data_IF_053822509681
#
_entry.id   IF_053822509681
#
_cell.length_a   1.000
_cell.length_b   1.000
_cell.length_c   1.000
_cell.angle_alpha   90.00
_cell.angle_beta   90.00
_cell.angle_gamma   90.00
#
_symmetry.space_group_name_H-M   'P 1'
#
loop_
_entity.id
_entity.type
_entity.pdbx_description
1 polymer ?
#
# COMPACT_ATOMS: atom_id res chain seq x y z
N UNK A 1 11.74 17.48 -15.82
CA UNK A 1 13.24 16.35 -15.55
C UNK A 1 12.25 15.54 -15.58
N UNK A 2 11.13 14.93 -15.06
CA UNK A 2 10.37 13.79 -15.41
C UNK A 2 9.84 13.04 -15.88
N UNK A 3 9.67 13.97 -16.98
CA UNK A 3 8.82 14.06 -18.49
C UNK A 3 9.80 13.36 -19.61
N UNK A 4 10.76 14.13 -19.80
CA UNK A 4 12.43 13.46 -20.31
C UNK A 4 12.59 12.20 -20.16
N UNK A 5 12.45 12.16 -19.09
CA UNK A 5 12.87 10.67 -18.63
C UNK A 5 11.86 9.48 -18.72
N UNK A 6 10.46 9.78 -18.88
CA UNK A 6 9.64 8.87 -19.56
C UNK A 6 9.81 8.96 -20.62
N UNK A 7 9.88 10.19 -21.42
CA UNK A 7 10.01 9.89 -22.76
C UNK A 7 11.24 8.95 -23.07
N UNK A 8 12.42 9.47 -22.66
CA UNK A 8 13.30 8.27 -22.96
C UNK A 8 13.31 6.95 -22.72
N UNK A 9 12.25 6.44 -21.95
CA UNK A 9 11.95 4.93 -21.12
C UNK A 9 11.07 4.69 -22.53
N UNK A 10 10.30 5.47 -22.61
CA UNK A 10 9.16 5.01 -24.32
C UNK A 10 10.35 4.40 -25.59
N UNK A 11 11.35 5.28 -25.63
CA UNK A 11 12.33 5.41 -26.95
C UNK A 11 13.12 3.98 -26.99
N UNK A 12 13.46 3.86 -25.74
CA UNK A 12 14.44 2.45 -25.68
C UNK A 12 13.27 1.08 -25.46
N UNK A 13 11.84 1.24 -25.75
CA UNK A 13 11.00 0.40 -25.51
C UNK A 13 11.20 -0.68 -24.15
N UNK A 14 10.25 -1.79 -24.22
CA UNK A 14 10.17 -2.27 -23.06
C UNK A 14 11.80 -3.14 -22.99
N UNK A 15 12.42 -3.05 -23.58
CA UNK A 15 13.93 -3.86 -22.64
C UNK A 15 14.69 -2.86 -22.01
N UNK A 16 14.38 -1.55 -22.29
CA UNK A 16 14.87 -0.60 -20.97
C UNK A 16 13.81 -0.52 -19.91
N UNK A 17 13.08 -0.48 -19.90
CA UNK A 17 11.70 -0.81 -19.06
C UNK A 17 12.25 -1.84 -17.86
N UNK A 18 12.37 -3.31 -18.55
CA UNK A 18 12.60 -4.46 -17.97
C UNK A 18 13.69 -4.25 -17.01
N UNK A 19 14.91 -3.46 -17.89
CA UNK A 19 16.63 -3.14 -16.98
C UNK A 19 15.93 -2.17 -15.99
N UNK A 20 15.67 -0.94 -16.19
CA UNK A 20 15.30 -0.34 -15.24
C UNK A 20 14.31 -0.72 -14.26
N UNK A 21 12.95 -1.55 -14.34
CA UNK A 21 12.73 -2.30 -13.23
C UNK A 21 13.09 -3.35 -12.44
N UNK A 22 14.34 -4.31 -13.37
CA UNK A 22 15.01 -5.15 -12.10
C UNK A 22 16.29 -4.34 -11.35
N UNK A 23 16.65 -3.23 -11.48
CA UNK A 23 17.30 -2.33 -10.24
C UNK A 23 16.06 -1.57 -9.18
N UNK A 24 14.89 -0.32 -9.69
CA UNK A 24 14.04 -0.19 -9.19
C UNK A 24 13.46 -0.34 -8.02
N UNK A 25 12.84 -2.23 -8.46
CA UNK A 25 11.91 -2.52 -7.68
C UNK A 25 12.73 -3.21 -6.38
N UNK A 26 14.05 -4.48 -6.71
CA UNK A 26 14.62 -4.42 -5.45
C UNK A 26 15.03 -3.54 -4.53
N UNK A 27 15.44 -2.30 -5.06
CA UNK A 27 16.00 -1.00 -4.29
C UNK A 27 14.66 -0.43 -3.87
N UNK A 28 13.62 -0.42 -4.21
CA UNK A 28 12.36 -0.18 -3.54
C UNK A 28 12.21 -0.83 -2.48
N UNK A 29 11.93 -2.63 -2.44
CA UNK A 29 12.10 -3.36 -1.42
C UNK A 29 12.95 -3.23 -0.46
N UNK A 30 14.08 -2.86 -0.28
CA UNK A 30 15.40 -2.48 0.58
C UNK A 30 14.90 -1.33 1.19
N UNK A 31 14.60 -0.16 0.52
CA UNK A 31 13.94 0.94 1.20
C UNK A 31 12.80 0.71 2.19
N UNK A 32 11.61 -0.17 2.10
CA UNK A 32 10.52 -0.58 2.61
C UNK A 32 11.10 -1.34 3.78
N UNK A 33 12.01 -2.53 3.86
CA UNK A 33 12.43 -3.33 4.44
C UNK A 33 13.36 -2.28 5.61
N UNK A 34 13.73 -1.48 5.30
CA UNK A 34 14.84 -0.55 6.05
C UNK A 34 14.32 0.44 7.16
N UNK A 35 13.10 0.89 6.16
CA UNK A 35 12.05 2.06 7.04
C UNK A 35 11.22 1.61 7.75
N UNK A 36 10.81 -0.18 7.76
CA UNK A 36 9.74 -0.94 8.29
C UNK A 36 10.92 -1.20 9.69
N UNK A 37 12.15 -1.77 9.80
CA UNK A 37 13.36 -1.92 11.09
C UNK A 37 13.40 -0.73 11.74
N UNK A 38 13.34 0.47 11.04
CA UNK A 38 13.69 1.65 11.90
C UNK A 38 12.37 2.48 12.47
N UNK A 39 11.43 1.89 11.56
CA UNK A 39 9.99 2.19 12.26
C UNK A 39 9.40 1.48 13.57
N UNK A 40 10.00 0.33 13.88
CA UNK A 40 9.68 -0.33 14.96
C UNK A 40 10.18 -0.17 16.40
N UNK A 41 11.77 0.80 15.67
CA UNK A 41 12.68 1.20 16.82
C UNK A 41 12.25 2.32 17.55
N UNK A 42 10.82 3.34 17.19
CA UNK A 42 10.25 4.37 17.47
C UNK A 42 10.33 3.63 18.87
N UNK A 43 9.85 4.94 19.71
CA UNK A 43 9.14 5.11 21.30
C UNK A 43 7.88 4.75 20.55
N UNK A 44 6.67 3.86 21.37
CA UNK A 44 5.25 3.95 20.95
C UNK A 44 4.70 3.62 19.92
N UNK A 45 5.21 3.01 18.88
CA UNK A 45 5.57 1.94 17.61
C UNK A 45 4.36 0.95 18.14
N UNK A 46 4.95 0.53 19.10
CA UNK A 46 3.83 -0.71 19.82
C UNK A 46 2.28 -0.60 20.28
N UNK A 47 2.22 0.74 20.00
CA UNK A 47 0.40 1.30 19.97
C UNK A 47 0.31 1.39 18.75
N UNK A 48 0.74 1.71 17.30
CA UNK A 48 0.50 1.77 15.88
C UNK A 48 -0.14 -0.09 15.44
N UNK A 49 0.86 -0.61 16.53
CA UNK A 49 1.09 -2.51 15.88
C UNK A 49 -0.37 -2.75 16.74
N UNK A 50 -0.82 -2.55 17.80
CA UNK A 50 -2.02 -3.10 18.73
C UNK A 50 -3.09 -2.48 17.80
N UNK A 51 -2.87 -1.01 17.41
CA UNK A 51 -4.71 -0.91 16.60
C UNK A 51 -4.55 -1.39 15.56
N UNK A 52 -3.65 -1.29 14.32
CA UNK A 52 -3.86 -2.59 13.15
C UNK A 52 -4.40 -3.85 13.49
N UNK A 53 -3.30 -4.60 14.58
CA UNK A 53 -4.17 -6.05 14.87
C UNK A 53 -5.55 -5.91 15.47
N UNK A 54 -6.18 -5.09 15.79
CA UNK A 54 -7.21 -4.61 16.71
C UNK A 54 -8.85 -4.51 15.89
N UNK A 55 -9.01 -5.82 15.25
CA UNK A 55 -9.97 -5.94 14.27
C UNK A 55 -11.54 -5.05 14.82
N UNK A 56 -11.92 -4.51 14.23
CA UNK A 56 -13.70 -4.23 14.93
C UNK A 56 -14.43 -5.44 13.56
N UNK A 57 -15.28 -6.30 14.76
CA UNK A 57 -15.89 -7.45 13.84
C UNK A 57 -16.91 -7.19 13.78
N UNK A 58 -17.55 -6.22 14.11
CA UNK A 58 -18.93 -5.59 14.06
C UNK A 58 -19.09 -4.72 12.69
N UNK A 59 -17.80 -4.14 11.77
CA UNK A 59 -17.41 -3.79 10.79
C UNK A 59 -17.46 -4.50 9.16
N UNK A 60 -17.44 -6.12 9.82
CA UNK A 60 -17.82 -7.17 8.55
C UNK A 60 -18.59 -7.40 8.21
N UNK A 61 -19.68 -6.95 8.74
CA UNK A 61 -21.83 -7.03 8.71
C UNK A 61 -21.90 -6.10 7.95
N UNK A 62 -21.20 -4.98 7.34
CA UNK A 62 -21.09 -3.95 6.93
C UNK A 62 -20.91 -4.39 5.24
N UNK A 63 -22.08 -4.19 4.63
CA UNK A 63 -22.06 -4.21 3.02
C UNK A 63 -20.77 -3.82 2.40
N UNK A 64 -21.00 -2.07 2.72
CA UNK A 64 -20.38 -1.24 2.20
C UNK A 64 -19.16 -1.14 2.47
N UNK A 65 -18.77 -2.25 3.33
CA UNK A 65 -16.94 -1.99 3.68
C UNK A 65 -16.49 -3.92 2.75
N UNK A 66 -17.21 -4.35 2.20
CA UNK A 66 -16.93 -5.76 1.24
C UNK A 66 -16.37 -4.73 0.08
N UNK A 67 -17.52 -3.67 -0.07
CA UNK A 67 -17.28 -2.76 -1.83
C UNK A 67 -16.14 -2.13 -1.64
N UNK A 68 -16.01 -1.56 -0.34
CA UNK A 68 -14.83 -0.71 -0.24
C UNK A 68 -13.37 -1.48 -0.12
N UNK A 69 -13.86 -2.43 -0.10
CA UNK A 69 -12.28 -3.65 0.23
C UNK A 69 -12.10 -4.13 -1.36
N UNK A 70 -12.86 -4.70 -1.95
CA UNK A 70 -13.55 -5.03 -3.90
C UNK A 70 -12.73 -3.94 -4.29
N UNK A 71 -12.95 -2.59 -4.46
CA UNK A 71 -12.48 -1.75 -4.76
C UNK A 71 -11.13 -0.87 -4.56
N UNK A 72 -10.47 -1.33 -3.63
CA UNK A 72 -9.55 -0.90 -3.23
C UNK A 72 -8.56 -1.99 -4.13
N UNK A 73 -8.57 -3.50 -3.67
CA UNK A 73 -7.99 -4.00 -3.84
C UNK A 73 -7.77 -4.51 -5.64
N UNK A 74 -8.69 -3.98 -6.50
CA UNK A 74 -8.92 -3.43 -7.74
C UNK A 74 -8.26 -2.46 -7.81
N UNK A 75 -7.80 -0.90 -7.26
CA UNK A 75 -7.31 -0.07 -7.99
C UNK A 75 -5.61 -0.08 -7.30
N UNK A 76 -5.47 -1.00 -6.65
CA UNK A 76 -3.72 -1.10 -6.35
C UNK A 76 -3.62 -2.39 -7.19
N UNK A 77 -4.40 -3.28 -7.64
CA UNK A 77 -3.64 -4.06 -8.63
C UNK A 77 -3.79 -2.86 -10.05
N UNK A 78 -4.36 -2.62 -10.00
CA UNK A 78 -4.72 -1.44 -11.58
C UNK A 78 -5.16 -2.30 -12.57
N UNK A 79 -6.29 -3.40 -11.79
CA UNK A 79 -7.17 -4.14 -12.39
C UNK A 79 -8.03 -3.72 -13.81
N UNK A 80 -7.65 -3.81 -15.24
CA UNK A 80 -8.57 -3.52 -16.20
C UNK A 80 -8.13 -2.13 -16.70
N UNK A 81 -7.18 -1.63 -15.87
CA UNK A 81 -6.34 -0.24 -17.10
C UNK A 81 -5.78 -0.99 -18.00
N UNK A 82 -5.46 -2.24 -18.84
CA UNK A 82 -4.65 -3.08 -19.06
C UNK A 82 -2.99 -2.88 -19.66
N UNK A 83 -2.33 -2.00 -18.45
CA UNK A 83 -0.82 -2.64 -17.88
C UNK A 83 -0.10 -3.86 -18.14
N UNK A 84 -1.11 -4.43 -16.95
CA UNK A 84 -0.47 -6.26 -16.94
C UNK A 84 -0.97 -6.72 -18.27
N UNK A 85 -2.31 -7.06 -18.99
CA UNK A 85 -2.18 -7.00 -20.62
C UNK A 85 -1.45 -7.06 -21.30
N UNK A 86 -0.76 -5.62 -21.46
CA UNK A 86 0.62 -5.27 -22.57
C UNK A 86 1.63 -6.07 -22.00
N UNK A 87 2.16 -6.51 -20.31
CA UNK A 87 3.53 -7.19 -20.30
C UNK A 87 3.17 -8.42 -20.42
N UNK A 88 1.88 -8.96 -20.60
CA UNK A 88 1.71 -10.93 -21.07
C UNK A 88 1.55 -10.97 -22.12
N UNK A 89 1.49 -9.80 -23.34
CA UNK A 89 1.59 -10.18 -24.55
C UNK A 89 3.17 -9.99 -24.72
N UNK A 90 4.04 -9.62 -24.39
CA UNK A 90 5.32 -10.00 -24.32
C UNK A 90 6.23 -11.57 -23.48
N UNK A 91 4.76 -12.26 -23.05
CA UNK A 91 5.50 -13.49 -21.99
C UNK A 91 5.76 -14.72 -23.46
N UNK A 92 6.73 -15.04 -22.67
CA UNK A 92 6.80 -16.63 -23.52
C UNK A 92 5.62 -17.39 -23.32
N UNK A 93 4.56 -18.15 -23.79
CA UNK A 93 3.89 -19.31 -23.90
C UNK A 93 4.48 -20.16 -23.18
N UNK A 94 5.18 -20.38 -22.61
CA UNK A 94 5.86 -21.39 -21.63
C UNK A 94 5.99 -21.00 -20.60
N UNK A 95 6.37 -19.54 -20.29
CA UNK A 95 6.45 -18.95 -19.02
C UNK A 95 4.46 -18.74 -18.39
N UNK A 96 4.13 -19.27 -17.41
CA UNK A 96 2.80 -19.56 -16.92
C UNK A 96 2.42 -18.35 -16.51
N UNK A 97 1.13 -17.77 -17.93
CA UNK A 97 0.53 -16.74 -17.27
C UNK A 97 -0.49 -16.68 -16.07
N UNK A 98 -0.75 -18.05 -15.70
CA UNK A 98 -1.64 -18.30 -14.57
C UNK A 98 -0.80 -18.31 -13.30
N UNK A 99 0.55 -18.70 -13.38
CA UNK A 99 1.59 -18.80 -12.37
C UNK A 99 1.99 -17.23 -11.74
N UNK A 100 2.43 -16.18 -13.15
CA UNK A 100 2.63 -15.04 -12.38
C UNK A 100 1.67 -13.78 -12.45
N UNK A 101 -0.07 -14.37 -12.93
CA UNK A 101 -1.28 -13.85 -12.48
C UNK A 101 -1.51 -13.73 -11.10
N UNK A 102 -0.98 -14.84 -9.99
CA UNK A 102 -1.07 -14.97 -8.90
C UNK A 102 -0.15 -14.57 -8.09
N UNK A 103 0.98 -14.79 -8.31
CA UNK A 103 1.97 -14.61 -7.57
C UNK A 103 2.45 -13.17 -7.36
N UNK A 104 1.85 -12.12 -9.04
CA UNK A 104 2.20 -10.62 -8.86
C UNK A 104 1.33 -10.06 -7.92
N UNK A 105 0.29 -10.26 -8.04
CA UNK A 105 -0.74 -9.53 -6.85
C UNK A 105 -0.65 -9.61 -5.43
N UNK A 106 -0.22 -11.53 -5.29
CA UNK A 106 0.55 -12.06 -3.53
C UNK A 106 1.95 -11.09 -3.43
N UNK A 107 2.40 -10.93 -4.03
CA UNK A 107 3.61 -10.19 -3.51
C UNK A 107 3.35 -8.67 -3.19
N UNK A 108 2.66 -8.11 -4.14
CA UNK A 108 1.71 -6.75 -3.71
C UNK A 108 1.05 -6.75 -2.50
N UNK A 109 0.53 -7.62 -2.46
CA UNK A 109 -0.48 -7.40 -0.76
C UNK A 109 0.47 -7.55 0.09
N UNK A 110 1.98 -8.53 -0.17
CA UNK A 110 2.95 -8.67 1.38
C UNK A 110 3.33 -7.25 1.44
N UNK A 111 3.86 -6.49 0.13
CA UNK A 111 4.30 -5.49 0.30
C UNK A 111 3.38 -4.38 0.87
N UNK A 112 2.56 -4.34 0.46
CA UNK A 112 1.50 -3.46 1.09
C UNK A 112 1.21 -3.72 2.45
N UNK A 113 1.35 -4.44 3.31
CA UNK A 113 0.68 -5.24 4.43
C UNK A 113 2.16 -4.83 5.46
N UNK A 114 3.63 -5.43 4.89
CA UNK A 114 4.85 -4.22 5.40
C UNK A 114 4.49 -2.55 5.75
N UNK A 115 4.05 -1.80 4.75
CA UNK A 115 4.04 -0.71 4.55
C UNK A 115 2.88 -0.29 5.37
N UNK A 116 1.77 -1.01 5.78
CA UNK A 116 0.95 -0.75 6.41
C UNK A 116 1.30 -0.91 7.86
N UNK A 117 2.48 -1.73 8.53
CA UNK A 117 2.75 -1.25 9.88
C UNK A 117 3.74 -0.54 9.83
N UNK A 118 4.72 -0.32 8.68
CA UNK A 118 5.43 0.85 8.93
C UNK A 118 4.30 1.90 9.14
N UNK A 119 3.83 2.45 8.15
CA UNK A 119 3.15 3.69 8.63
C UNK A 119 2.18 3.92 10.02
N UNK A 120 1.29 2.70 10.37
CA UNK A 120 0.60 3.09 11.99
C UNK A 120 1.90 2.84 12.62
N UNK A 121 2.85 2.13 12.63
CA UNK A 121 4.02 2.32 13.68
C UNK A 121 4.52 3.81 13.46
N UNK A 122 4.78 4.39 12.53
CA UNK A 122 5.51 5.34 12.58
C UNK A 122 4.63 6.64 12.88
N UNK A 123 3.19 6.83 12.13
CA UNK A 123 2.45 7.88 12.60
C UNK A 123 2.01 7.95 14.19
N UNK A 124 1.91 6.66 14.69
CA UNK A 124 1.30 6.52 15.77
C UNK A 124 2.68 7.21 16.89
N UNK A 125 3.50 6.65 16.71
CA UNK A 125 4.67 7.15 17.48
C UNK A 125 5.22 8.84 17.29
N UNK A 126 4.90 9.46 16.01
CA UNK A 126 5.20 10.73 15.84
C UNK A 126 4.12 11.37 16.45
N UNK A 127 2.95 11.18 16.27
CA UNK A 127 1.69 11.89 17.12
C UNK A 127 1.63 11.69 18.89
N UNK A 128 1.80 10.60 19.34
CA UNK A 128 2.08 10.70 20.39
C UNK A 128 3.12 11.69 21.31
N UNK A 129 4.29 11.39 20.30
CA UNK A 129 5.92 12.04 21.12
C UNK A 129 5.35 13.74 20.52
N UNK A 130 4.73 14.28 19.86
CA UNK A 130 3.98 15.71 19.46
C UNK A 130 3.14 16.03 20.29
N UNK A 131 1.99 14.96 20.71
CA UNK A 131 0.97 15.67 21.28
C UNK A 131 0.39 14.29 22.66
N UNK A 132 0.38 14.59 23.61
CA UNK A 132 0.19 13.27 24.70
C UNK A 132 -1.20 13.77 25.01
N UNK A 133 -1.54 14.17 25.33
CA UNK A 133 -3.26 14.58 25.07
C UNK A 133 -4.10 13.95 24.26
N UNK A 134 -3.37 13.50 22.80
CA UNK A 134 -4.22 12.66 21.85
C UNK A 134 -4.92 11.56 22.31
N UNK A 135 -6.22 11.09 22.87
CA UNK A 135 -7.00 10.03 22.24
C UNK A 135 -6.79 9.18 21.11
N UNK A 136 -6.29 8.11 20.56
CA UNK A 136 -6.52 7.11 19.83
C UNK A 136 -6.97 7.72 18.74
N UNK A 137 -8.36 7.82 18.88
CA UNK A 137 -9.58 8.69 18.00
C UNK A 137 -9.18 9.83 17.17
N UNK A 138 -8.33 10.76 17.76
CA UNK A 138 -7.66 11.98 17.53
C UNK A 138 -6.52 11.87 16.07
N UNK A 139 -5.93 10.54 16.58
CA UNK A 139 -4.47 10.25 15.90
C UNK A 139 -5.55 9.73 14.68
N UNK A 140 -6.54 8.69 14.29
CA UNK A 140 -6.85 8.68 13.07
C UNK A 140 -7.56 9.54 12.88
N UNK A 141 -8.42 10.88 13.36
CA UNK A 141 -8.93 11.77 12.84
C UNK A 141 -8.02 12.35 12.07
N UNK A 142 -6.82 12.82 12.18
CA UNK A 142 -5.83 13.21 11.94
C UNK A 142 -5.37 13.09 10.79
N UNK A 143 -5.32 11.54 10.67
CA UNK A 143 -4.74 10.58 9.66
C UNK A 143 -5.59 10.86 8.15
N UNK A 144 -7.02 11.06 8.48
CA UNK A 144 -8.25 11.48 7.65
C UNK A 144 -7.50 12.31 6.93
N UNK A 145 -7.69 13.48 7.98
CA UNK A 145 -7.38 14.93 7.82
C UNK A 145 -6.35 15.73 6.59
N UNK A 146 -5.08 14.43 7.05
CA UNK A 146 -4.25 14.97 6.13
C UNK A 146 -3.79 14.53 4.66
N UNK A 147 -4.90 13.27 4.15
CA UNK A 147 -5.51 13.70 2.57
C UNK A 147 -6.22 11.83 2.38
N UNK A 148 -6.85 12.20 1.83
CA UNK A 148 -7.50 10.60 1.11
C UNK A 148 -6.50 9.90 0.16
N UNK A 149 -5.38 10.31 -0.37
CA UNK A 149 -4.35 9.83 -0.85
C UNK A 149 -3.13 9.45 -0.33
N UNK A 150 -3.50 9.01 0.83
CA UNK A 150 -2.17 8.26 1.66
C UNK A 150 -2.65 7.50 2.67
N UNK A 151 -3.72 6.98 3.12
CA UNK A 151 -4.59 6.01 3.62
C UNK A 151 -5.13 5.01 3.03
N UNK A 152 -5.23 4.99 1.80
CA UNK A 152 -5.92 3.95 0.82
C UNK A 152 -7.61 4.36 1.25
N UNK A 153 -8.60 4.22 0.16
CA UNK A 153 -9.74 4.06 0.12
C UNK A 153 -10.73 3.35 1.07
N UNK A 154 -10.07 2.18 1.37
CA UNK A 154 -10.66 1.28 2.51
C UNK A 154 -10.48 1.86 3.97
N UNK A 155 -9.33 2.85 4.09
CA UNK A 155 -9.42 3.04 5.49
C UNK A 155 -9.87 4.24 5.57
N UNK A 156 -10.38 4.96 4.60
CA UNK A 156 -11.67 5.84 4.93
C UNK A 156 -12.57 5.26 5.12
N UNK A 157 -13.04 4.51 4.23
CA UNK A 157 -14.62 3.76 4.30
C UNK A 157 -14.63 2.86 5.95
N UNK A 158 -13.51 2.35 6.15
CA UNK A 158 -13.44 1.76 7.63
C UNK A 158 -13.67 2.68 8.92
N UNK A 159 -13.35 3.57 8.90
CA UNK A 159 -13.58 4.72 9.77
C UNK A 159 -14.61 5.32 9.66
N UNK A 160 -15.06 5.53 8.30
CA UNK A 160 -17.04 6.54 8.16
C UNK A 160 -17.88 5.32 8.87
N UNK A 161 -17.40 4.26 8.72
CA UNK A 161 -18.79 3.37 9.54
C UNK A 161 -18.72 3.44 10.83
N UNK A 162 -17.48 4.05 11.78
CA UNK A 162 -17.44 3.68 12.96
C UNK A 162 -18.07 5.28 13.74
N UNK A 163 -18.42 6.16 12.41
CA UNK A 163 -19.08 7.59 13.21
C UNK A 163 -20.72 7.32 13.06
N UNK A 164 -21.12 5.91 12.84
CA UNK A 164 -22.20 5.28 12.86
C UNK A 164 -22.63 4.67 14.25
#
# INVERSE_FOLDING_TARGET
MSVIMAAACIYGGIKWIEKANNILVPFLLIIVMFTCGWSLTRTYAEVGIKFLFTPTWSSLKDPEMWIAAASQNAFDTGAGIGALATFAAFMSRQRGAVRYGTIIPMLNNLVSFISSITVFSTVFATLIQNTPTLTRLGIVKIMQQTGPGSTGLTFICLISTREL
#
